data_IF_378196057310
#
_entry.id   IF_378196057310
#
_cell.length_a   1.000
_cell.length_b   1.000
_cell.length_c   1.000
_cell.angle_alpha   90.00
_cell.angle_beta   90.00
_cell.angle_gamma   90.00
#
_symmetry.space_group_name_H-M   'P 1'
#
loop_
_entity.id
_entity.type
_entity.pdbx_description
1 polymer ?
#
# COMPACT_ATOMS: atom_id res chain seq x y z
N UNK A 1 8.43 3.95 20.47
CA UNK A 1 7.88 3.38 19.45
C UNK A 1 8.81 3.16 18.55
N UNK A 2 8.90 1.68 17.49
CA UNK A 2 9.90 1.85 16.73
C UNK A 2 8.94 2.78 15.54
N UNK A 3 10.43 3.21 14.42
CA UNK A 3 10.01 3.83 13.14
C UNK A 3 9.29 3.13 12.22
N UNK A 4 8.19 3.36 11.46
CA UNK A 4 7.35 2.59 10.90
C UNK A 4 7.91 3.46 8.96
N UNK A 5 7.81 2.46 8.45
CA UNK A 5 8.11 2.95 6.75
C UNK A 5 6.74 2.18 5.69
N UNK A 6 6.01 2.88 5.54
CA UNK A 6 5.05 1.90 4.20
C UNK A 6 5.29 2.27 3.41
N UNK A 7 6.47 1.33 2.45
CA UNK A 7 6.63 1.56 0.94
C UNK A 7 5.60 0.71 0.18
N UNK A 8 5.06 1.70 -0.83
CA UNK A 8 4.00 1.19 -1.84
C UNK A 8 4.44 1.16 -3.33
N UNK A 9 4.91 0.20 -3.93
CA UNK A 9 5.07 0.88 -5.52
C UNK A 9 3.74 0.43 -6.37
N UNK A 10 4.15 1.11 -7.10
CA UNK A 10 2.49 1.32 -8.22
C UNK A 10 2.94 0.52 -9.66
N UNK A 11 1.84 -0.68 -9.96
CA UNK A 11 1.82 -1.10 -10.95
C UNK A 11 2.73 -2.37 -11.01
N UNK A 12 3.73 -2.99 -9.49
CA UNK A 12 4.32 -3.81 -9.58
C UNK A 12 3.83 -4.91 -9.67
N UNK A 13 4.28 -6.05 -10.79
CA UNK A 13 3.77 -7.31 -10.95
C UNK A 13 4.63 -8.13 -9.89
N UNK A 14 3.73 -9.30 -9.85
CA UNK A 14 4.32 -10.06 -8.17
C UNK A 14 5.73 -10.73 -9.25
N UNK A 15 6.05 -11.11 -10.20
CA UNK A 15 7.34 -11.77 -10.76
C UNK A 15 8.47 -10.55 -11.07
N UNK A 16 7.85 -9.47 -11.01
CA UNK A 16 9.02 -8.41 -11.40
C UNK A 16 10.24 -8.65 -10.72
N UNK A 17 10.23 -8.33 -9.68
CA UNK A 17 11.41 -8.42 -8.03
C UNK A 17 12.11 -9.57 -8.38
N UNK A 18 14.00 -9.09 -8.07
CA UNK A 18 14.41 -10.69 -8.22
C UNK A 18 14.31 -11.64 -7.82
N UNK A 19 13.61 -10.74 -5.66
CA UNK A 19 13.82 -12.23 -4.83
C UNK A 19 12.44 -12.94 -5.11
N UNK A 20 11.40 -12.48 -5.99
CA UNK A 20 10.32 -13.53 -6.27
C UNK A 20 10.67 -14.01 -7.92
N UNK A 21 11.41 -13.70 -8.33
CA UNK A 21 11.69 -14.50 -9.65
C UNK A 21 13.48 -14.34 -10.15
N UNK A 22 14.09 -14.86 -9.92
CA UNK A 22 15.54 -14.93 -9.88
C UNK A 22 15.82 -15.26 -11.36
N UNK A 23 14.63 -15.64 -12.40
CA UNK A 23 15.09 -16.23 -13.52
C UNK A 23 14.52 -14.67 -14.69
N UNK A 24 13.37 -14.05 -13.96
CA UNK A 24 13.15 -13.02 -15.10
C UNK A 24 12.82 -12.01 -14.15
N UNK A 25 12.72 -11.67 -12.95
CA UNK A 25 12.77 -10.40 -12.13
C UNK A 25 14.54 -9.42 -12.48
N UNK A 26 13.12 -8.10 -12.39
CA UNK A 26 14.29 -6.56 -12.73
C UNK A 26 15.44 -7.03 -11.26
N UNK A 27 17.05 -6.81 -11.83
CA UNK A 27 17.94 -6.52 -10.55
C UNK A 27 17.11 -5.20 -9.79
N UNK A 28 17.06 -5.90 -8.29
CA UNK A 28 16.77 -4.77 -7.42
C UNK A 28 17.73 -5.14 -6.11
N UNK A 29 18.64 -4.99 -6.10
CA UNK A 29 19.94 -5.37 -4.85
C UNK A 29 19.52 -5.04 -3.76
N UNK A 30 18.89 -3.74 -3.36
CA UNK A 30 18.79 -3.08 -2.05
C UNK A 30 17.18 -3.98 -1.37
N UNK A 31 16.34 -4.34 -2.54
CA UNK A 31 14.69 -4.60 -1.84
C UNK A 31 15.13 -6.76 -1.82
N UNK A 32 16.41 -6.75 -2.50
CA UNK A 32 16.56 -8.59 -2.29
C UNK A 32 17.50 -8.66 -0.96
N UNK A 33 18.68 -7.45 -0.79
CA UNK A 33 18.58 -7.40 0.92
C UNK A 33 17.70 -7.32 2.11
N UNK A 34 16.68 -6.52 1.65
CA UNK A 34 15.95 -6.35 2.84
C UNK A 34 14.65 -7.65 2.45
N UNK A 35 14.51 -8.31 1.76
CA UNK A 35 13.90 -9.96 1.28
C UNK A 35 15.02 -10.53 1.93
N UNK A 36 16.07 -10.80 2.38
CA UNK A 36 17.42 -11.79 2.51
C UNK A 36 17.11 -11.61 4.09
N UNK A 37 16.83 -10.49 4.61
CA UNK A 37 16.72 -10.08 6.26
C UNK A 37 15.88 -9.89 6.99
N UNK A 38 14.55 -10.32 6.29
CA UNK A 38 12.91 -10.04 6.24
C UNK A 38 11.95 -11.01 6.11
N UNK A 39 10.89 -10.69 5.96
CA UNK A 39 10.43 -12.00 6.04
C UNK A 39 9.20 -11.50 4.73
N UNK A 40 9.12 -12.45 3.55
CA UNK A 40 8.84 -12.76 1.95
C UNK A 40 7.53 -12.82 2.44
N UNK A 41 6.33 -12.66 1.83
CA UNK A 41 4.84 -13.01 2.06
C UNK A 41 4.79 -13.76 0.39
N UNK A 42 4.47 -14.30 0.32
CA UNK A 42 4.13 -15.44 -1.12
C UNK A 42 3.06 -15.25 -1.80
N UNK A 43 1.95 -14.53 -0.25
CA UNK A 43 0.93 -15.08 -0.58
C UNK A 43 0.18 -13.16 -0.08
N UNK A 44 0.71 -12.42 -0.84
CA UNK A 44 -0.05 -10.65 -0.30
C UNK A 44 -1.02 -10.51 -1.26
N UNK A 45 -2.13 -10.17 -1.16
CA UNK A 45 -3.26 -9.68 -1.59
C UNK A 45 -3.47 -8.42 -1.22
N UNK A 46 -4.29 -7.83 -2.77
CA UNK A 46 -5.02 -6.25 -2.66
C UNK A 46 -6.00 -5.91 -3.76
N UNK A 47 -6.67 -5.54 -4.33
CA UNK A 47 -7.36 -4.80 -5.08
C UNK A 47 -7.13 -4.79 -6.33
N UNK A 48 -7.35 -4.70 -7.35
CA UNK A 48 -6.80 -5.08 -8.45
C UNK A 48 -6.93 -3.30 -9.27
N UNK A 49 -7.01 -2.30 -8.46
CA UNK A 49 -7.25 -1.50 -8.96
C UNK A 49 -6.38 -0.46 -7.70
N UNK A 50 -6.00 0.93 -8.23
CA UNK A 50 -4.70 1.69 -7.37
C UNK A 50 -5.97 2.28 -6.11
N UNK A 51 -6.78 3.10 -6.37
CA UNK A 51 -8.12 3.64 -5.44
C UNK A 51 -8.54 3.15 -4.39
N UNK A 52 -8.60 1.64 -5.19
CA UNK A 52 -9.48 0.47 -3.61
C UNK A 52 -8.58 -0.41 -2.88
N UNK A 53 -6.97 -0.17 -3.43
CA UNK A 53 -6.19 -0.68 -2.87
C UNK A 53 -6.09 0.03 -1.94
N UNK A 54 -5.60 1.24 -2.13
CA UNK A 54 -4.98 2.57 -1.23
C UNK A 54 -5.71 2.84 -0.17
N UNK A 55 -7.55 3.30 -0.10
CA UNK A 55 -7.70 2.82 0.60
C UNK A 55 -8.43 2.65 1.32
N UNK A 56 -8.39 0.65 0.87
CA UNK A 56 -8.51 -0.58 1.78
C UNK A 56 -7.26 -0.44 2.91
N UNK A 57 -6.10 0.17 2.35
CA UNK A 57 -4.51 0.11 2.46
C UNK A 57 -4.45 1.07 4.23
N UNK A 58 -5.25 2.58 3.85
CA UNK A 58 -4.99 3.49 4.79
C UNK A 58 -6.24 3.32 5.94
N UNK A 59 -7.06 2.81 5.45
CA UNK A 59 -8.55 2.59 6.96
C UNK A 59 -8.39 0.89 7.37
N UNK A 60 -7.67 -0.23 6.75
CA UNK A 60 -8.24 -1.35 7.00
C UNK A 60 -9.56 -1.75 6.99
N UNK A 61 -10.49 -1.43 5.70
CA UNK A 61 -11.91 -1.86 5.84
C UNK A 61 -11.81 -2.14 4.06
N UNK A 62 -12.43 -3.43 4.19
CA UNK A 62 -13.05 -3.79 2.15
C UNK A 62 -13.72 -2.43 1.73
N UNK A 63 -13.10 -2.02 0.42
CA UNK A 63 -13.96 -1.33 -0.51
C UNK A 63 -14.97 -1.12 -0.98
N UNK A 64 -15.76 -2.31 -0.42
CA UNK A 64 -17.28 -2.23 -0.47
C UNK A 64 -18.23 -1.12 0.22
N UNK A 65 -17.08 -1.13 1.59
CA UNK A 65 -17.56 -0.45 2.76
C UNK A 65 -17.19 0.79 2.81
N UNK A 66 -16.77 1.06 1.33
CA UNK A 66 -15.87 2.70 1.84
C UNK A 66 -16.39 3.48 0.32
N UNK A 67 -17.26 2.81 -0.44
CA UNK A 67 -17.15 3.05 -1.76
C UNK A 67 -16.68 3.01 -2.97
N UNK A 68 -15.79 3.18 -2.56
CA UNK A 68 -14.66 2.94 -3.49
C UNK A 68 -13.78 1.56 -4.31
N UNK A 69 -15.19 0.94 -4.80
CA UNK A 69 -15.00 -0.76 -4.76
C UNK A 69 -14.64 -0.25 -6.47
N UNK A 70 -15.12 0.34 -7.32
CA UNK A 70 -15.42 0.45 -8.81
C UNK A 70 -14.98 1.03 -9.68
N UNK A 71 -13.73 2.02 -9.48
CA UNK A 71 -13.06 2.71 -10.35
C UNK A 71 -11.76 3.29 -9.22
N UNK A 72 -10.95 3.62 -10.24
CA UNK A 72 -9.67 5.08 -9.70
C UNK A 72 -10.77 6.45 -9.28
N UNK A 73 -10.58 7.06 -8.18
CA UNK A 73 -10.65 8.34 -7.95
C UNK A 73 -9.88 9.11 -8.86
N UNK A 74 -10.56 10.00 -9.57
CA UNK A 74 -9.98 10.96 -10.46
C UNK A 74 -10.39 12.42 -10.26
N UNK A 75 -9.65 13.70 -10.65
CA UNK A 75 -9.08 14.74 -9.86
C UNK A 75 -10.74 15.28 -10.11
N UNK A 76 -11.37 14.81 -11.01
CA UNK A 76 -12.66 15.95 -10.65
C UNK A 76 -13.98 14.57 -10.37
N UNK A 77 -13.90 13.70 -9.53
CA UNK A 77 -14.60 12.47 -9.22
C UNK A 77 -15.23 13.32 -7.87
N UNK A 78 -16.52 13.47 -7.82
CA UNK A 78 -17.36 13.99 -7.03
C UNK A 78 -17.16 13.34 -5.44
N UNK A 79 -16.32 11.71 -5.23
CA UNK A 79 -16.85 11.30 -4.11
C UNK A 79 -15.51 10.37 -3.81
N UNK A 80 -14.85 10.23 -2.52
CA UNK A 80 -13.60 9.98 -2.58
C UNK A 80 -13.95 9.19 -0.60
N UNK A 81 -12.42 8.80 -0.46
CA UNK A 81 -12.89 8.16 0.93
C UNK A 81 -13.77 8.72 1.76
N UNK A 82 -14.75 8.19 2.64
CA UNK A 82 -15.38 9.03 4.00
C UNK A 82 -14.57 9.28 5.18
N UNK A 83 -14.91 10.45 5.50
CA UNK A 83 -13.78 11.01 6.68
C UNK A 83 -14.35 10.57 7.78
N UNK A 84 -15.42 10.40 7.98
CA UNK A 84 -15.45 9.10 9.43
C UNK A 84 -14.38 7.79 9.67
N UNK A 85 -13.84 7.66 8.61
CA UNK A 85 -13.00 6.51 8.03
C UNK A 85 -11.43 6.64 8.85
N UNK A 86 -11.02 6.81 10.09
CA UNK A 86 -9.81 7.44 10.05
C UNK A 86 -8.71 6.58 10.01
N UNK A 87 -7.83 7.44 9.09
CA UNK A 87 -6.87 6.33 8.63
C UNK A 87 -5.67 6.07 9.15
N UNK A 88 -5.17 5.00 9.27
CA UNK A 88 -3.45 4.43 9.73
C UNK A 88 -2.51 5.88 10.54
N UNK A 89 -2.85 6.85 9.23
CA UNK A 89 -2.03 7.52 9.72
C UNK A 89 -2.32 8.64 10.98
N UNK A 90 -3.55 8.97 11.13
CA UNK A 90 -4.60 9.67 12.31
C UNK A 90 -4.38 8.98 13.39
N UNK A 91 -4.89 7.17 13.61
CA UNK A 91 -4.21 6.52 14.57
C UNK A 91 -2.78 6.25 14.34
N UNK A 92 -1.85 6.49 14.03
CA UNK A 92 -0.36 6.67 14.66
C UNK A 92 -0.31 8.16 15.04
N UNK A 93 -0.52 9.41 14.80
CA UNK A 93 -0.86 10.77 15.37
C UNK A 93 -0.99 10.48 16.74
N UNK A 94 -1.92 9.80 17.29
CA UNK A 94 -3.21 9.89 18.26
C UNK A 94 -2.25 8.89 19.29
N UNK A 95 -1.46 8.01 18.63
CA UNK A 95 -0.30 7.49 19.62
C UNK A 95 0.98 8.14 19.38
N UNK A 96 1.08 9.19 19.20
CA UNK A 96 2.04 10.11 19.66
C UNK A 96 3.16 9.86 18.28
N UNK A 97 3.18 8.97 17.08
CA UNK A 97 3.79 9.17 16.02
C UNK A 97 3.81 10.65 15.13
N UNK A 98 5.18 11.30 14.83
CA UNK A 98 4.83 12.12 13.31
C UNK A 98 4.88 11.64 12.22
N UNK A 99 3.56 11.68 11.20
CA UNK A 99 3.50 11.44 9.73
C UNK A 99 3.48 12.11 8.86
N UNK A 100 4.53 11.33 7.47
CA UNK A 100 4.33 12.00 7.03
C UNK A 100 4.01 11.06 5.20
N UNK A 101 3.71 11.96 4.30
CA UNK A 101 3.28 10.81 2.74
C UNK A 101 3.83 11.92 1.88
N UNK A 102 4.73 10.90 0.77
CA UNK A 102 5.37 10.94 -0.08
C UNK A 102 4.96 10.61 -1.97
N UNK A 103 5.05 10.76 -2.48
CA UNK A 103 4.24 10.48 -4.14
C UNK A 103 2.57 10.32 -3.87
N UNK A 104 2.13 9.53 -4.61
CA UNK A 104 0.88 8.93 -4.49
C UNK A 104 0.32 8.71 -3.38
#
# INVERSE_FOLDING_TARGET
PPDLWLVVADDLGYNEVNFMNATRGIETPFLDALAADGVVLTQYYVAPICSPTRSSLMTGKYTARLGTQSNVIYWDTPWSVPLEHAFVSERLQAAGYDTALFGK
#
